data_IF_702178540109
#
_entry.id   IF_702178540109
#
_cell.length_a   1.000
_cell.length_b   1.000
_cell.length_c   1.000
_cell.angle_alpha   90.00
_cell.angle_beta   90.00
_cell.angle_gamma   90.00
#
_symmetry.space_group_name_H-M   'P 1'
#
loop_
_entity.id
_entity.type
_entity.pdbx_description
1 polymer ?
#
# COMPACT_ATOMS: atom_id res chain seq x y z
N UNK A 1 -23.40 -17.01 2.52
CA UNK A 1 -22.15 -16.23 1.18
C UNK A 1 -20.59 -15.94 1.88
N UNK A 2 -20.19 -17.25 1.19
CA UNK A 2 -18.74 -17.05 1.79
C UNK A 2 -17.99 -16.37 0.25
N UNK A 3 -17.01 -16.01 0.69
CA UNK A 3 -16.08 -15.59 -0.28
C UNK A 3 -16.07 -14.31 -0.95
N UNK A 4 -14.82 -13.14 0.28
CA UNK A 4 -14.00 -12.13 -0.17
C UNK A 4 -12.95 -12.45 -0.34
N UNK A 5 -11.97 -12.34 -1.39
CA UNK A 5 -10.86 -12.75 -1.89
C UNK A 5 -10.88 -14.48 -2.00
N UNK A 6 -9.80 -14.60 -3.20
CA UNK A 6 -9.49 -16.37 -2.99
C UNK A 6 -9.20 -17.18 -2.25
N UNK A 7 -10.57 -18.07 -1.68
CA UNK A 7 -10.20 -18.58 -0.56
C UNK A 7 -9.63 -18.44 0.42
N UNK A 8 -10.25 -17.61 1.19
CA UNK A 8 -9.90 -17.69 3.23
C UNK A 8 -11.71 -17.14 3.36
N UNK A 9 -12.16 -18.57 3.65
CA UNK A 9 -13.53 -17.91 4.88
C UNK A 9 -13.20 -17.01 5.91
N UNK A 10 -13.87 -15.99 6.49
CA UNK A 10 -13.98 -15.07 7.33
C UNK A 10 -11.99 -14.12 7.25
N UNK A 11 -12.83 -12.88 7.48
CA UNK A 11 -11.53 -11.80 7.92
C UNK A 11 -11.46 -12.04 9.60
N UNK A 12 -9.60 -12.10 9.65
CA UNK A 12 -9.05 -11.59 10.72
C UNK A 12 -8.20 -12.84 11.38
N UNK A 13 -8.19 -13.75 9.97
CA UNK A 13 -7.20 -14.57 10.19
C UNK A 13 -5.03 -13.92 10.17
N UNK A 14 -4.50 -14.25 11.48
CA UNK A 14 -3.50 -13.54 11.15
C UNK A 14 -2.21 -14.80 11.21
N UNK A 15 -1.33 -14.68 10.54
CA UNK A 15 -0.56 -15.52 9.69
C UNK A 15 0.90 -15.94 11.39
N UNK A 16 0.85 -16.83 11.14
CA UNK A 16 1.37 -17.78 12.99
C UNK A 16 3.00 -18.17 12.37
N UNK A 17 3.22 -18.73 10.91
CA UNK A 17 4.24 -19.33 10.96
C UNK A 17 5.29 -18.12 10.51
N UNK A 18 6.76 -19.05 11.14
CA UNK A 18 7.70 -17.63 10.79
C UNK A 18 8.98 -18.58 10.75
N UNK A 19 9.83 -17.95 9.81
CA UNK A 19 11.05 -19.03 9.70
C UNK A 19 11.81 -18.23 11.17
N UNK A 20 11.95 -17.76 11.63
CA UNK A 20 12.78 -16.72 12.81
C UNK A 20 12.22 -17.74 13.71
N UNK A 21 12.18 -18.49 14.83
CA UNK A 21 12.26 -19.04 16.30
C UNK A 21 12.13 -18.18 17.90
N UNK A 22 13.15 -17.25 17.23
CA UNK A 22 13.32 -16.60 18.78
C UNK A 22 12.66 -15.45 18.69
N UNK A 23 11.92 -14.96 19.80
CA UNK A 23 11.42 -13.72 20.22
C UNK A 23 12.37 -12.62 21.19
N UNK A 24 13.36 -12.75 20.67
CA UNK A 24 14.34 -12.10 21.26
C UNK A 24 14.46 -10.92 20.65
N UNK A 25 14.94 -9.88 20.61
CA UNK A 25 14.60 -8.31 20.23
C UNK A 25 15.24 -8.13 19.00
N UNK A 26 15.20 -7.93 18.23
CA UNK A 26 15.99 -7.50 16.69
C UNK A 26 16.54 -6.89 16.97
N UNK A 27 17.94 -6.57 16.50
CA UNK A 27 19.39 -6.40 17.03
C UNK A 27 19.62 -5.02 15.99
N UNK A 28 18.40 -5.00 15.10
CA UNK A 28 19.15 -4.29 14.27
C UNK A 28 17.59 -2.72 13.65
N UNK A 29 18.02 -2.10 13.40
CA UNK A 29 17.07 -0.76 12.50
C UNK A 29 16.79 -0.75 11.56
N UNK A 30 15.32 -0.96 11.32
CA UNK A 30 14.65 -0.60 10.19
C UNK A 30 14.10 0.74 9.57
N UNK A 31 14.78 1.29 8.81
CA UNK A 31 13.90 2.52 8.54
C UNK A 31 13.20 2.44 7.45
N UNK A 32 12.07 2.74 6.88
CA UNK A 32 10.88 3.43 6.24
C UNK A 32 10.86 4.59 5.44
N UNK A 33 11.85 5.06 4.88
CA UNK A 33 11.24 6.70 4.20
C UNK A 33 10.91 6.27 3.41
N UNK A 34 9.22 6.52 3.41
CA UNK A 34 8.16 6.39 2.20
C UNK A 34 7.71 7.55 1.90
N UNK A 35 7.97 8.39 0.51
CA UNK A 35 7.74 9.88 0.02
C UNK A 35 6.43 9.94 -0.90
N UNK A 36 5.40 10.49 -0.60
CA UNK A 36 4.67 10.56 -1.52
C UNK A 36 4.51 10.82 -2.69
N UNK A 37 4.10 10.78 -3.76
CA UNK A 37 4.18 10.90 -5.23
C UNK A 37 5.53 10.36 -5.91
N UNK A 38 6.31 9.66 -5.01
CA UNK A 38 7.28 9.25 -5.64
C UNK A 38 7.83 8.41 -7.26
N UNK A 39 7.81 9.25 -8.08
CA UNK A 39 8.30 8.70 -9.31
C UNK A 39 9.17 8.03 -9.75
N UNK A 40 9.29 6.46 -10.81
CA UNK A 40 10.23 5.89 -10.75
C UNK A 40 11.64 6.66 -11.46
N UNK A 41 11.07 7.46 -12.22
CA UNK A 41 12.10 8.75 -12.99
C UNK A 41 13.08 9.35 -12.34
N UNK A 42 12.57 10.04 -11.46
CA UNK A 42 13.27 10.54 -10.26
C UNK A 42 14.53 9.96 -9.51
N UNK A 43 14.58 8.69 -9.94
CA UNK A 43 16.10 7.69 -9.75
C UNK A 43 16.54 6.97 -10.54
N UNK A 44 15.78 6.86 -11.54
CA UNK A 44 16.17 6.11 -12.63
C UNK A 44 16.37 6.97 -13.75
N UNK A 45 15.98 7.84 -13.89
CA UNK A 45 16.17 8.79 -15.40
C UNK A 45 17.74 9.85 -15.00
N UNK A 46 18.62 9.49 -14.99
CA UNK A 46 20.22 10.06 -14.72
C UNK A 46 20.33 10.83 -15.18
N UNK A 47 19.93 11.12 -16.68
CA UNK A 47 20.55 12.69 -17.47
C UNK A 47 19.20 13.82 -17.46
N UNK A 48 18.25 13.61 -16.10
CA UNK A 48 17.70 15.08 -15.63
C UNK A 48 18.12 15.39 -14.68
N UNK A 49 18.10 17.04 -14.24
CA UNK A 49 18.41 17.61 -13.55
C UNK A 49 16.97 17.16 -12.29
N UNK A 50 15.84 16.27 -12.42
CA UNK A 50 15.33 15.95 -11.37
C UNK A 50 15.55 14.60 -10.89
N UNK A 51 16.58 14.31 -9.98
CA UNK A 51 17.15 13.13 -9.33
C UNK A 51 17.68 12.82 -8.17
N UNK A 52 17.47 11.92 -7.25
CA UNK A 52 18.18 11.88 -6.16
C UNK A 52 19.30 11.18 -6.42
N UNK A 53 20.66 11.63 -5.94
CA UNK A 53 21.96 11.39 -6.64
C UNK A 53 22.38 11.13 -5.41
N UNK A 54 21.95 11.18 -4.41
CA UNK A 54 22.33 9.86 -3.25
C UNK A 54 22.49 8.73 -3.67
N UNK A 55 21.60 8.06 -4.13
CA UNK A 55 20.80 7.09 -4.33
C UNK A 55 21.93 6.31 -5.42
N UNK A 56 21.98 7.01 -6.76
CA UNK A 56 23.31 6.68 -7.62
C UNK A 56 24.44 6.48 -7.40
N UNK A 57 24.70 7.21 -6.21
CA UNK A 57 26.44 6.79 -5.51
C UNK A 57 26.31 5.33 -4.97
N UNK A 58 25.27 5.38 -3.75
CA UNK A 58 24.82 4.02 -2.94
C UNK A 58 25.03 2.87 -3.53
N UNK A 59 24.21 3.13 -5.47
CA UNK A 59 24.54 1.84 -6.11
C UNK A 59 25.80 1.71 -7.09
N UNK A 60 26.58 2.84 -7.11
CA UNK A 60 27.78 2.88 -7.59
C UNK A 60 28.59 1.75 -6.74
N UNK A 61 28.50 2.86 -5.49
CA UNK A 61 29.30 1.66 -4.17
C UNK A 61 29.24 0.28 -3.99
N UNK A 62 27.81 -0.21 -4.48
CA UNK A 62 27.44 -1.30 -4.32
C UNK A 62 26.29 -1.60 -2.89
N UNK A 63 26.22 -0.28 -1.99
CA UNK A 63 25.86 -0.16 -1.18
C UNK A 63 23.91 0.16 -0.84
N UNK A 64 23.47 0.26 -2.17
CA UNK A 64 21.95 0.18 -2.23
C UNK A 64 21.49 -1.36 -3.70
N UNK A 65 20.61 -1.31 -3.49
CA UNK A 65 19.44 -1.68 -4.42
C UNK A 65 18.72 -1.65 -4.89
N UNK A 66 18.27 -0.82 -5.94
CA UNK A 66 17.05 -0.59 -6.20
C UNK A 66 16.52 -1.47 -7.29
N UNK A 67 14.77 -1.09 -7.64
CA UNK A 67 13.83 -2.04 -7.82
C UNK A 67 12.90 -1.12 -8.13
N UNK A 68 12.34 -1.13 -9.84
CA UNK A 68 11.20 -0.09 -10.05
C UNK A 68 10.09 -1.23 -10.18
N UNK A 69 9.28 -0.65 -9.18
CA UNK A 69 7.57 -1.20 -8.33
C UNK A 69 6.77 -0.50 -9.65
N UNK A 70 5.60 -2.16 -9.76
CA UNK A 70 4.81 -1.50 -10.18
C UNK A 70 3.57 -1.80 -9.28
N UNK A 71 2.84 -0.21 -8.91
CA UNK A 71 1.66 -0.37 -8.48
C UNK A 71 0.21 -0.88 -8.98
N UNK A 72 -0.71 -1.11 -8.47
CA UNK A 72 -2.05 -1.31 -9.13
C UNK A 72 -2.90 -0.02 -8.59
N UNK A 73 -3.81 0.27 -9.12
CA UNK A 73 -4.58 1.49 -9.47
C UNK A 73 -5.45 0.92 -8.11
N UNK A 74 -6.70 1.90 -7.62
CA UNK A 74 -5.98 3.65 -7.73
C UNK A 74 -4.64 3.88 -7.03
N UNK A 75 -4.35 4.73 -7.69
CA UNK A 75 -2.54 5.40 -7.38
C UNK A 75 -3.10 6.51 -6.09
N UNK A 76 -4.00 6.05 -5.50
CA UNK A 76 -3.96 6.99 -4.01
C UNK A 76 -3.60 6.88 -2.85
N UNK A 77 -3.45 7.48 -1.71
CA UNK A 77 -2.12 7.19 -0.70
C UNK A 77 -3.12 6.28 0.35
N UNK A 78 -4.06 6.11 0.74
CA UNK A 78 -4.61 5.51 1.24
C UNK A 78 -5.05 3.95 1.30
N UNK A 79 -5.44 3.76 -0.39
CA UNK A 79 -5.26 2.25 -0.91
C UNK A 79 -3.78 1.79 -1.21
N UNK A 80 -3.22 2.73 -1.21
CA UNK A 80 -1.54 2.08 -1.51
C UNK A 80 -1.09 1.97 -0.28
N UNK A 81 -1.18 2.88 0.97
CA UNK A 81 -0.67 2.47 2.24
C UNK A 81 -0.80 0.93 2.89
N UNK A 82 -2.32 0.79 2.61
CA UNK A 82 -2.98 -0.45 2.77
C UNK A 82 -2.18 -1.56 2.06
N UNK A 83 -1.85 -1.43 0.73
CA UNK A 83 -1.37 -2.54 -0.17
C UNK A 83 0.08 -3.17 -0.03
N UNK A 84 0.66 -1.60 0.87
CA UNK A 84 2.38 -1.92 1.03
C UNK A 84 2.11 -2.54 2.10
N UNK A 85 1.08 -2.43 3.12
CA UNK A 85 1.39 -3.01 4.61
C UNK A 85 0.64 -4.28 4.36
N UNK A 86 -0.07 -4.90 3.54
CA UNK A 86 -0.67 -6.12 3.55
C UNK A 86 -0.49 -7.60 2.58
N UNK A 87 0.35 -6.52 1.50
CA UNK A 87 0.85 -7.26 0.50
C UNK A 87 -0.73 -7.64 -0.48
N UNK A 88 -2.13 -7.22 -0.20
CA UNK A 88 -3.23 -6.64 -0.94
C UNK A 88 -3.16 -5.82 -1.70
N UNK A 89 -3.84 -6.06 -3.12
CA UNK A 89 -4.31 -5.38 -3.71
C UNK A 89 -5.72 -4.62 -3.17
N UNK A 90 -5.67 -3.25 -3.23
CA UNK A 90 -7.63 -2.97 -3.18
C UNK A 90 -8.30 -3.18 -3.89
N UNK A 91 -9.18 -3.65 -3.16
CA UNK A 91 -10.51 -4.12 -4.28
C UNK A 91 -10.95 -2.76 -3.87
N UNK A 92 -12.16 -3.16 -5.14
CA UNK A 92 -13.17 -2.03 -5.10
C UNK A 92 -14.14 -0.89 -4.23
N UNK A 93 -14.75 -2.56 -3.52
CA UNK A 93 -15.17 -2.84 -2.55
C UNK A 93 -14.56 -1.85 -1.50
N UNK A 94 -13.29 -2.19 -0.83
CA UNK A 94 -12.66 -1.15 -0.09
C UNK A 94 -12.18 -0.22 0.04
N UNK A 95 -12.44 0.48 -1.03
CA UNK A 95 -12.35 1.51 -1.22
C UNK A 95 -13.78 2.61 -1.08
N UNK A 96 -15.02 1.72 -1.11
CA UNK A 96 -16.08 2.58 -0.95
C UNK A 96 -16.76 2.18 0.56
N UNK A 97 -16.50 1.23 1.11
CA UNK A 97 -16.74 0.60 2.42
C UNK A 97 -16.11 1.53 3.34
N UNK A 98 -14.89 1.53 3.27
CA UNK A 98 -13.94 2.23 4.56
C UNK A 98 -13.43 3.89 3.98
N UNK A 99 -14.19 4.32 2.34
CA UNK A 99 -14.42 5.80 3.03
C UNK A 99 -15.10 6.48 4.38
N UNK A 100 -15.59 5.95 5.29
CA UNK A 100 -15.85 6.33 6.70
C UNK A 100 -15.24 5.52 7.85
N UNK A 101 -14.53 4.55 7.85
CA UNK A 101 -13.96 4.11 8.84
C UNK A 101 -12.06 3.72 8.21
N UNK A 102 -11.38 4.12 8.60
CA UNK A 102 -10.09 4.14 8.04
C UNK A 102 -9.24 3.12 8.02
N UNK A 103 -9.62 2.61 9.90
CA UNK A 103 -9.16 1.34 10.33
C UNK A 103 -8.52 0.09 9.55
N UNK A 104 -7.38 -0.48 9.27
CA UNK A 104 -6.57 -1.46 8.66
C UNK A 104 -7.46 -2.64 9.78
N UNK A 105 -8.40 -3.85 9.31
CA UNK A 105 -8.55 -4.43 10.15
C UNK A 105 -8.05 -5.96 9.69
N UNK A 106 -7.39 -6.02 8.38
CA UNK A 106 -6.50 -7.17 7.95
C UNK A 106 -5.10 -7.56 8.41
N UNK A 107 -5.01 -8.50 8.57
CA UNK A 107 -3.33 -8.96 8.64
C UNK A 107 -2.02 -8.05 8.21
N UNK A 108 -1.03 -7.38 9.12
CA UNK A 108 -0.19 -6.41 8.18
C UNK A 108 0.86 -6.52 9.12
N UNK A 109 2.11 -6.24 8.09
CA UNK A 109 3.50 -5.52 8.76
C UNK A 109 3.69 -5.37 10.29
N UNK A 110 2.54 -4.67 10.94
CA UNK A 110 2.80 -3.10 11.85
C UNK A 110 2.43 -4.47 13.16
N UNK A 111 1.06 -5.05 12.82
CA UNK A 111 0.75 -5.96 13.39
C UNK A 111 1.61 -7.22 13.83
N UNK A 112 2.17 -7.85 12.42
CA UNK A 112 2.61 -9.20 13.10
C UNK A 112 3.93 -8.61 13.62
N UNK A 113 4.84 -7.35 13.79
CA UNK A 113 5.92 -6.94 14.23
C UNK A 113 5.91 -7.13 15.40
N UNK A 114 4.33 -6.02 15.86
CA UNK A 114 4.09 -5.66 17.37
C UNK A 114 4.04 -7.16 18.60
N UNK A 115 3.11 -8.26 17.53
CA UNK A 115 2.76 -9.52 17.98
C UNK A 115 4.01 -10.59 18.43
N UNK A 116 5.36 -10.05 17.38
CA UNK A 116 5.93 -11.00 17.18
C UNK A 116 7.06 -10.20 18.37
N UNK A 117 7.49 -9.15 18.46
CA UNK A 117 7.99 -8.71 19.33
C UNK A 117 7.37 -7.34 20.13
N UNK A 118 6.65 -7.52 21.40
CA UNK A 118 5.78 -6.82 22.37
C UNK A 118 6.67 -5.73 22.68
N UNK A 119 7.90 -5.49 23.02
CA UNK A 119 8.84 -4.63 23.46
C UNK A 119 9.17 -3.61 22.71
N UNK A 120 9.35 -4.36 21.50
CA UNK A 120 9.87 -3.48 20.27
C UNK A 120 9.09 -2.53 19.96
N UNK A 121 9.84 -1.52 19.77
CA UNK A 121 8.90 -0.01 19.95
C UNK A 121 9.39 0.50 18.13
N UNK A 122 7.65 0.81 17.80
CA UNK A 122 7.72 1.21 16.46
C UNK A 122 7.60 2.79 16.62
N UNK A 123 8.33 3.75 15.69
CA UNK A 123 8.08 5.45 15.77
C UNK A 123 7.26 5.65 14.06
N UNK A 124 6.67 6.73 14.37
CA UNK A 124 5.89 7.09 12.82
C UNK A 124 5.96 8.49 13.27
N UNK A 125 6.04 9.46 12.08
CA UNK A 125 6.40 10.83 11.62
C UNK A 125 5.74 11.13 10.33
N UNK A 126 4.57 12.04 10.02
CA UNK A 126 3.86 12.40 9.00
C UNK A 126 2.61 11.77 8.18
N UNK A 127 2.21 11.43 7.08
CA UNK A 127 0.81 12.17 6.95
C UNK A 127 -0.11 11.04 8.25
N UNK A 128 -1.02 11.85 8.30
CA UNK A 128 -2.27 11.31 9.81
C UNK A 128 -2.77 10.28 9.35
N UNK A 129 -3.25 9.69 7.94
CA UNK A 129 -3.69 8.31 7.48
C UNK A 129 -3.20 7.21 8.24
N UNK A 130 -1.80 7.29 8.73
CA UNK A 130 -1.49 5.93 9.21
C UNK A 130 -1.57 6.22 11.10
N UNK A 131 -1.81 7.31 11.34
CA UNK A 131 -2.62 7.63 12.42
C UNK A 131 -4.28 7.00 12.67
N UNK A 132 -4.95 7.25 11.82
CA UNK A 132 -6.14 7.02 11.41
C UNK A 132 -6.09 5.45 10.74
N UNK A 133 -5.38 4.61 10.20
CA UNK A 133 -5.38 3.16 9.95
C UNK A 133 -5.17 2.40 11.21
N UNK A 134 -4.16 2.79 12.23
CA UNK A 134 -3.99 1.80 13.36
C UNK A 134 -4.59 2.20 14.62
N UNK A 135 -4.10 1.65 15.67
CA UNK A 135 -4.94 1.40 16.75
C UNK A 135 -3.49 2.48 17.58
N UNK A 136 -3.86 3.10 18.28
CA UNK A 136 -2.91 3.86 19.15
C UNK A 136 -1.92 3.25 20.06
N UNK A 137 -1.70 2.36 19.83
CA UNK A 137 -0.63 1.52 20.77
C UNK A 137 -0.19 0.62 19.85
N UNK A 138 -0.15 0.95 18.53
CA UNK A 138 0.79 0.79 17.56
C UNK A 138 2.11 1.39 17.46
N UNK A 139 2.02 2.62 17.62
CA UNK A 139 3.28 3.66 17.87
C UNK A 139 3.26 3.84 19.43
N UNK A 140 5.15 3.88 19.03
CA UNK A 140 5.32 3.70 20.75
C UNK A 140 5.77 5.59 20.95
N UNK A 141 5.84 6.66 19.92
CA UNK A 141 6.30 7.56 19.68
C UNK A 141 5.67 8.16 18.09
N UNK A 142 4.64 9.15 18.30
CA UNK A 142 4.58 9.65 16.60
C UNK A 142 3.82 10.82 16.34
N UNK A 143 3.86 11.63 15.21
CA UNK A 143 3.58 12.71 15.13
C UNK A 143 2.41 12.59 13.83
N UNK A 144 1.20 12.92 13.26
CA UNK A 144 0.58 13.03 12.11
C UNK A 144 0.08 14.38 11.89
N UNK A 145 0.41 14.34 10.90
CA UNK A 145 0.38 15.75 9.99
C UNK A 145 -0.74 15.77 8.62
N UNK A 146 -1.56 16.96 8.41
CA UNK A 146 -3.13 17.05 7.80
C UNK A 146 -2.52 16.70 6.59
N UNK A 147 -2.57 16.51 5.97
CA UNK A 147 -2.23 16.24 3.93
C UNK A 147 -3.24 17.20 3.56
N UNK A 148 -4.37 17.65 3.88
CA UNK A 148 -5.42 18.66 3.03
C UNK A 148 -5.10 19.82 2.23
N UNK A 149 -4.02 20.50 3.30
CA UNK A 149 -3.13 21.65 2.74
C UNK A 149 -1.92 21.68 1.65
N UNK A 150 -2.71 21.45 0.34
CA UNK A 150 -1.64 21.13 -0.63
C UNK A 150 -0.74 22.45 -0.79
N UNK A 151 -1.21 23.36 -0.22
CA UNK A 151 0.08 24.60 -0.33
C UNK A 151 1.08 24.92 0.60
N UNK A 152 1.01 23.71 1.43
CA UNK A 152 2.32 23.61 2.58
C UNK A 152 2.80 22.62 2.27
N UNK A 153 4.40 22.50 1.13
CA UNK A 153 5.17 21.46 0.99
C UNK A 153 6.66 21.24 1.88
N UNK A 154 6.41 22.69 2.67
CA UNK A 154 7.84 22.85 3.92
C UNK A 154 8.08 22.55 5.00
N UNK A 155 6.61 23.31 5.92
CA UNK A 155 6.75 23.03 7.21
C UNK A 155 6.49 21.80 7.14
N UNK A 156 5.48 20.57 6.94
CA UNK A 156 5.65 19.39 6.74
C UNK A 156 6.13 18.53 6.71
N UNK A 157 7.26 18.56 5.61
CA UNK A 157 8.69 18.06 5.88
C UNK A 157 9.65 18.43 6.58
N UNK A 158 9.50 19.80 6.64
CA UNK A 158 10.25 20.48 8.30
C UNK A 158 9.96 19.40 9.88
N UNK A 159 8.80 19.43 9.94
CA UNK A 159 8.48 18.46 10.61
C UNK A 159 8.77 17.08 11.12
N UNK A 160 8.78 16.45 9.97
CA UNK A 160 8.89 15.43 9.46
C UNK A 160 10.55 15.03 9.97
N UNK A 161 11.28 15.71 9.27
CA UNK A 161 12.86 15.89 9.18
C UNK A 161 13.05 16.61 11.27
N UNK A 162 13.00 17.41 11.32
CA UNK A 162 12.90 17.54 12.48
C UNK A 162 13.06 16.32 13.89
N UNK A 163 11.75 15.81 13.47
CA UNK A 163 11.75 14.76 14.30
C UNK A 163 12.77 13.24 14.46
N UNK A 164 12.51 13.30 12.72
CA UNK A 164 13.84 12.04 12.49
C UNK A 164 14.90 12.51 13.09
N UNK A 165 15.43 13.81 12.98
CA UNK A 165 16.87 14.29 13.75
C UNK A 165 16.86 14.26 15.37
N UNK A 166 16.05 14.26 15.81
CA UNK A 166 15.31 13.72 17.05
C UNK A 166 15.89 12.40 17.17
N UNK A 167 14.95 11.38 16.51
CA UNK A 167 15.37 9.73 16.56
C UNK A 167 16.47 9.25 16.45
N UNK A 168 17.12 10.12 15.01
CA UNK A 168 18.58 9.30 14.73
C UNK A 168 19.69 9.47 15.83
N UNK A 169 19.39 10.11 16.88
CA UNK A 169 20.34 10.32 18.35
C UNK A 169 19.57 9.61 19.30
N UNK A 170 18.52 8.58 19.26
CA UNK A 170 18.23 8.26 20.20
C UNK A 170 18.05 6.25 19.26
N UNK A 171 18.66 5.74 18.43
CA UNK A 171 18.30 4.78 17.81
C UNK A 171 17.98 3.48 18.96
N UNK A 172 18.99 3.94 20.14
CA UNK A 172 18.82 2.64 21.02
C UNK A 172 17.68 2.28 21.62
N UNK A 173 16.70 3.59 21.50
CA UNK A 173 15.36 3.57 22.08
C UNK A 173 14.36 3.04 20.78
N UNK A 174 14.28 2.51 19.86
CA UNK A 174 13.19 2.19 19.04
C UNK A 174 14.16 1.21 17.78
N UNK A 175 13.41 0.37 17.31
CA UNK A 175 13.51 -0.68 16.29
C UNK A 175 12.90 -0.41 14.53
N UNK A 176 11.95 0.09 14.38
CA UNK A 176 11.37 0.34 13.10
C UNK A 176 11.11 1.94 13.34
N UNK A 177 11.37 2.74 12.64
CA UNK A 177 11.25 4.32 11.98
C UNK A 177 10.73 4.37 10.88
N UNK A 178 9.28 4.53 10.87
CA UNK A 178 8.55 5.13 9.49
C UNK A 178 8.59 6.63 9.78
N UNK A 179 9.08 7.09 8.26
CA UNK A 179 9.12 8.49 8.00
C UNK A 179 8.35 8.41 6.78
N UNK A 180 6.80 9.56 6.97
CA UNK A 180 6.30 9.82 5.62
C UNK A 180 6.15 11.16 4.79
N UNK A 181 6.86 11.81 3.77
CA UNK A 181 6.81 12.78 3.67
C UNK A 181 6.07 12.85 2.51
N UNK A 182 5.61 14.35 2.47
CA UNK A 182 4.44 14.32 1.28
C UNK A 182 4.88 15.76 0.42
N UNK A 183 6.29 16.47 0.66
CA UNK A 183 5.95 17.93 0.13
C UNK A 183 5.93 17.26 -1.21
N UNK A 184 6.37 16.37 -1.85
CA UNK A 184 6.69 16.35 -3.37
C UNK A 184 5.64 15.93 -3.80
N UNK A 185 4.44 15.61 -3.59
CA UNK A 185 2.99 14.88 -3.67
C UNK A 185 2.50 16.61 -4.00
N UNK A 186 2.88 17.27 -2.84
CA UNK A 186 2.02 18.60 -2.73
C UNK A 186 2.35 20.13 -3.76
N UNK A 187 4.16 19.51 -3.91
CA UNK A 187 4.36 20.68 -4.96
C UNK A 187 3.89 19.93 -6.59
N UNK A 188 3.69 18.75 -6.37
CA UNK A 188 2.56 18.01 -7.92
C UNK A 188 1.88 18.56 -7.71
N UNK A 189 0.88 18.40 -6.91
CA UNK A 189 -0.47 18.91 -7.16
C UNK A 189 -0.58 20.35 -7.86
N UNK A 190 0.11 21.25 -7.13
CA UNK A 190 0.30 22.74 -7.49
C UNK A 190 0.61 23.25 -8.54
N UNK A 191 1.91 22.60 -9.15
CA UNK A 191 3.01 23.28 -9.73
C UNK A 191 3.22 22.34 -11.09
N UNK A 192 2.84 20.58 -10.91
CA UNK A 192 3.13 19.75 -11.71
C UNK A 192 4.89 19.19 -11.65
N UNK A 193 4.53 18.13 -12.15
CA UNK A 193 5.96 17.05 -12.10
C UNK A 193 7.23 17.37 -11.75
N UNK A 194 7.83 18.73 -12.61
CA UNK A 194 8.98 19.22 -13.66
C UNK A 194 8.99 20.21 -13.28
N UNK A 195 8.76 20.93 -12.11
CA UNK A 195 8.52 22.57 -11.37
C UNK A 195 10.01 22.21 -10.63
N UNK A 196 11.08 23.58 -10.90
CA UNK A 196 12.23 23.70 -10.57
C UNK A 196 11.80 23.47 -8.41
N UNK A 197 11.12 23.51 -7.94
CA UNK A 197 10.56 23.19 -6.48
C UNK A 197 11.01 21.87 -6.14
N UNK A 198 10.58 20.67 -7.14
CA UNK A 198 11.01 19.40 -7.37
C UNK A 198 12.21 18.56 -7.20
N UNK A 199 13.19 19.60 -7.75
CA UNK A 199 14.32 19.52 -7.85
C UNK A 199 14.94 20.03 -6.77
N UNK A 200 14.27 21.12 -5.91
CA UNK A 200 15.29 21.41 -4.54
C UNK A 200 14.18 20.58 -3.69
N UNK A 201 13.37 20.06 -3.59
CA UNK A 201 12.81 19.29 -2.65
C UNK A 201 13.73 17.45 -2.35
N UNK A 202 14.11 17.13 -4.28
CA UNK A 202 15.12 15.80 -4.29
C UNK A 202 16.14 16.03 -3.56
N UNK A 203 17.34 17.58 -3.51
CA UNK A 203 17.99 17.53 -3.05
C UNK A 203 18.03 17.73 -1.57
N UNK A 204 16.99 18.11 -1.20
CA UNK A 204 16.43 18.12 0.22
C UNK A 204 16.59 16.96 0.89
N UNK A 205 15.74 15.87 -0.03
CA UNK A 205 16.05 14.04 0.68
C UNK A 205 17.17 13.22 0.10
N UNK A 206 17.75 13.92 -0.62
CA UNK A 206 19.43 13.59 -0.51
C UNK A 206 20.23 13.79 0.62
N UNK A 207 20.04 15.28 1.12
CA UNK A 207 20.49 15.40 2.72
C UNK A 207 20.24 14.97 3.57
N UNK A 208 18.94 14.26 3.62
CA UNK A 208 18.30 13.36 4.77
C UNK A 208 18.70 12.01 4.37
N UNK A 209 19.04 11.17 3.46
CA UNK A 209 19.22 10.26 3.13
C UNK A 209 20.49 9.56 3.44
N UNK A 210 21.80 10.78 3.11
CA UNK A 210 22.93 10.60 3.44
C UNK A 210 23.12 10.77 5.04
N UNK A 211 22.38 11.81 5.76
CA UNK A 211 22.23 11.42 7.28
C UNK A 211 21.88 10.32 7.76
N UNK A 212 20.98 10.17 7.13
CA UNK A 212 20.39 8.57 7.86
C UNK A 212 21.09 7.74 7.49
N UNK A 213 22.18 7.34 6.40
CA UNK A 213 23.41 6.19 6.44
C UNK A 213 24.43 6.67 7.10
N UNK A 214 24.72 7.94 7.16
CA UNK A 214 25.61 8.31 8.43
C UNK A 214 25.68 7.59 9.55
N UNK A 215 24.41 7.40 10.28
CA UNK A 215 23.88 7.22 11.15
C UNK A 215 23.59 5.94 11.74
N UNK A 216 23.23 4.72 10.68
CA UNK A 216 22.86 3.30 10.73
C UNK A 216 24.16 2.65 11.21
N UNK A 217 23.71 2.03 11.83
CA UNK A 217 25.01 0.69 12.30
C UNK A 217 25.20 -0.50 11.03
N UNK A 218 25.86 -1.28 11.06
CA UNK A 218 25.85 -2.17 10.01
C UNK A 218 25.17 -3.43 10.12
N UNK A 219 24.47 -3.43 10.76
CA UNK A 219 22.95 -4.45 10.36
C UNK A 219 21.93 -3.60 10.15
N UNK A 220 21.63 -2.15 9.88
CA UNK A 220 21.02 -1.70 9.96
C UNK A 220 20.29 -1.60 7.87
N UNK A 221 19.40 -1.00 8.09
CA UNK A 221 18.62 -1.58 6.65
C UNK A 221 17.83 0.09 6.46
N UNK A 222 17.64 0.95 5.65
CA UNK A 222 17.09 1.89 4.85
C UNK A 222 16.45 1.51 4.16
N UNK A 223 14.69 1.76 3.90
CA UNK A 223 14.03 1.46 2.52
C UNK A 223 13.78 2.67 2.40
N UNK A 224 13.43 3.19 0.70
CA UNK A 224 13.53 4.32 0.63
C UNK A 224 12.21 3.97 -0.34
N UNK A 225 10.89 4.21 -0.72
CA UNK A 225 9.70 3.99 -1.93
C UNK A 225 8.76 5.09 -1.62
N UNK A 226 7.88 4.74 -3.03
CA UNK A 226 6.83 5.66 -3.25
C UNK A 226 5.53 4.84 -3.21
N UNK A 227 4.25 5.27 -2.44
CA UNK A 227 3.13 4.54 -2.69
C UNK A 227 2.83 4.67 -3.99
N UNK A 228 2.42 6.21 -4.77
CA UNK A 228 2.38 6.37 -5.95
C UNK A 228 3.32 7.16 -6.73
N UNK A 229 3.34 7.55 -7.86
CA UNK A 229 3.60 8.64 -8.69
C UNK A 229 2.95 9.98 -9.01
N UNK A 230 3.13 10.01 -9.93
CA UNK A 230 2.40 11.50 -10.21
C UNK A 230 2.50 12.13 -11.96
N UNK A 231 1.23 12.06 -12.64
CA UNK A 231 1.11 12.58 -13.64
C UNK A 231 2.07 14.01 -14.13
N UNK A 232 2.23 14.43 -15.26
CA UNK A 232 3.64 15.66 -15.25
C UNK A 232 2.72 16.87 -14.82
N UNK A 233 0.88 16.98 -15.29
CA UNK A 233 0.11 18.08 -14.64
C UNK A 233 -0.16 17.73 -13.01
N UNK A 234 -0.07 17.28 -12.26
CA UNK A 234 0.16 16.92 -10.74
C UNK A 234 -1.32 16.07 -10.56
N UNK A 235 -1.78 15.20 -11.44
CA UNK A 235 -3.04 14.64 -11.25
C UNK A 235 -2.53 13.02 -11.14
N UNK A 236 -3.17 12.49 -9.69
CA UNK A 236 -2.93 10.94 -9.59
C UNK A 236 -4.26 10.10 -9.23
N UNK A 237 -4.04 8.67 -8.62
CA UNK A 237 -5.20 7.58 -9.20
C UNK A 237 -5.75 7.14 -10.17
N UNK A 238 -5.13 7.30 -11.10
CA UNK A 238 -5.10 6.93 -12.63
C UNK A 238 -3.90 5.39 -12.86
N UNK A 239 -3.31 4.97 -14.33
CA UNK A 239 -2.81 3.80 -14.76
C UNK A 239 -1.69 4.41 -15.19
N UNK A 240 -1.91 5.66 -15.46
CA UNK A 240 -0.10 6.34 -16.36
C UNK A 240 0.84 4.79 -15.70
N UNK A 241 2.19 5.31 -16.23
CA UNK A 241 2.94 4.55 -16.45
C UNK A 241 3.99 5.57 -15.15
N UNK A 242 3.80 6.77 -15.30
CA UNK A 242 4.06 7.70 -14.24
C UNK A 242 3.98 7.71 -13.17
N UNK A 243 2.10 7.45 -12.80
CA UNK A 243 1.22 6.97 -11.53
C UNK A 243 1.59 5.76 -10.92
N UNK A 244 1.85 4.96 -12.14
CA UNK A 244 2.10 3.48 -11.37
C UNK A 244 3.81 3.45 -11.12
N UNK A 245 4.61 3.61 -11.69
CA UNK A 245 6.12 3.11 -11.49
C UNK A 245 6.84 3.99 -10.50
N UNK A 246 6.71 3.07 -9.30
CA UNK A 246 7.47 4.09 -8.25
C UNK A 246 9.05 3.20 -8.16
N UNK A 247 9.80 3.85 -7.19
CA UNK A 247 11.43 3.29 -7.18
C UNK A 247 10.99 2.45 -5.68
N UNK A 248 11.89 1.62 -5.74
CA UNK A 248 11.97 1.04 -4.03
C UNK A 248 13.60 0.96 -4.40
N UNK A 249 14.30 1.75 -3.26
CA UNK A 249 15.47 1.37 -2.99
C UNK A 249 16.23 0.99 -1.44
N UNK A 250 16.95 -0.30 -1.32
CA UNK A 250 16.94 -0.63 0.14
C UNK A 250 18.58 -0.23 0.28
N UNK A 251 18.93 0.79 1.01
CA UNK A 251 20.51 0.78 1.09
C UNK A 251 21.20 0.48 3.11
N UNK A 252 21.77 -0.66 2.31
CA UNK A 252 22.76 -1.11 4.05
C UNK A 252 24.10 -1.33 3.65
N UNK A 253 24.62 -0.91 5.19
CA UNK A 253 26.13 -1.33 4.98
C UNK A 253 26.80 -2.38 5.11
N UNK A 254 25.71 -3.50 5.26
CA UNK A 254 26.57 -5.16 4.73
C UNK A 254 25.99 -5.22 3.02
N UNK A 255 25.46 -4.48 2.18
CA UNK A 255 25.54 -4.71 1.02
C UNK A 255 27.19 -4.64 0.27
N UNK A 256 27.33 -5.05 -0.63
CA UNK A 256 28.31 -5.25 -1.31
C UNK A 256 28.76 -5.38 -3.23
N UNK A 257 27.23 -5.20 -3.65
CA UNK A 257 27.20 -5.39 -4.68
C UNK A 257 26.54 -4.30 -5.44
N UNK A 258 27.10 -4.31 -6.66
CA UNK A 258 26.25 -3.46 -7.65
C UNK A 258 25.82 -4.67 -8.43
N UNK A 259 24.32 -4.16 -8.52
CA UNK A 259 23.84 -4.79 -9.88
C UNK A 259 23.79 -3.87 -11.10
N UNK A 260 23.85 -3.76 -12.16
CA UNK A 260 23.36 -2.85 -13.52
C UNK A 260 22.57 -3.18 -14.00
N UNK A 261 21.65 -4.69 -13.79
CA UNK A 261 20.46 -4.94 -13.89
C UNK A 261 19.32 -4.44 -13.51
N UNK A 262 18.27 -3.83 -13.45
CA UNK A 262 17.03 -3.83 -12.61
C UNK A 262 15.96 -4.92 -12.90
N UNK A 263 15.74 -5.39 -12.27
CA UNK A 263 14.51 -6.51 -12.19
C UNK A 263 13.05 -5.03 -11.77
N UNK A 264 12.15 -5.37 -12.54
CA UNK A 264 10.89 -4.89 -12.10
C UNK A 264 10.10 -6.07 -11.33
N UNK A 265 9.00 -5.31 -10.39
CA UNK A 265 8.34 -6.22 -9.37
C UNK A 265 7.08 -5.19 -8.70
N UNK A 266 6.17 -5.92 -8.30
CA UNK A 266 4.83 -4.93 -8.30
C UNK A 266 5.25 -4.49 -6.36
N UNK A 267 4.34 -3.67 -6.11
CA UNK A 267 4.31 -2.47 -4.86
C UNK A 267 4.45 -3.89 -3.52
N UNK A 268 3.45 -4.93 -3.85
CA UNK A 268 2.61 -5.59 -2.88
C UNK A 268 4.32 -6.74 -3.03
N UNK A 269 4.87 -6.47 -3.74
CA UNK A 269 6.45 -7.48 -3.18
C UNK A 269 7.37 -7.15 -2.37
N UNK A 270 7.04 -5.97 -2.30
CA UNK A 270 7.95 -5.14 -0.52
C UNK A 270 6.89 -6.07 0.82
N UNK A 271 5.50 -6.11 0.90
CA UNK A 271 5.56 -6.74 1.80
C UNK A 271 5.96 -8.56 2.29
N UNK A 272 5.71 -9.02 1.70
CA UNK A 272 6.48 -10.17 2.20
C UNK A 272 7.99 -9.73 2.38
N UNK A 273 8.71 -8.52 1.01
CA UNK A 273 10.21 -8.95 1.45
C UNK A 273 10.34 -8.21 2.89
N UNK A 274 9.64 -6.79 2.90
CA UNK A 274 9.65 -6.05 4.80
C UNK A 274 9.53 -7.28 5.66
N UNK A 275 9.11 -8.65 5.66
CA UNK A 275 8.85 -9.34 6.68
C UNK A 275 9.71 -10.03 6.77
N UNK A 276 10.63 -10.53 6.33
CA UNK A 276 11.66 -11.23 5.59
C UNK A 276 12.53 -9.55 6.30
N UNK A 277 12.96 -8.84 6.25
CA UNK A 277 13.60 -8.18 6.86
C UNK A 277 13.55 -7.75 8.66
N UNK A 278 12.44 -7.60 8.66
CA UNK A 278 11.54 -7.48 10.26
C UNK A 278 11.91 -8.55 10.79
N UNK A 279 12.07 -9.94 10.07
CA UNK A 279 11.99 -11.00 10.85
C UNK A 279 10.69 -11.77 11.28
N UNK A 280 10.15 -11.45 10.74
CA UNK A 280 8.47 -11.57 10.85
C UNK A 280 7.55 -13.01 10.56
N UNK A 281 6.53 -12.62 10.45
CA UNK A 281 5.23 -13.33 9.79
C UNK A 281 4.92 -12.97 8.42
N UNK A 282 4.95 -13.90 7.32
CA UNK A 282 4.33 -13.17 5.90
C UNK A 282 3.11 -12.26 6.03
N UNK A 283 2.14 -10.94 6.56
CA UNK A 283 0.67 -11.46 6.79
C UNK A 283 0.03 -12.16 5.83
N UNK A 284 -1.46 -12.80 6.40
CA UNK A 284 -1.95 -13.44 6.21
C UNK A 284 -2.52 -13.92 4.52
N UNK A 285 -2.98 -12.40 3.75
CA UNK A 285 -3.76 -12.16 2.66
C UNK A 285 -1.97 -11.48 2.12
N UNK A 286 -1.15 -11.82 1.97
CA UNK A 286 0.15 -11.15 1.14
C UNK A 286 -0.09 -11.82 -0.05
N UNK A 287 -0.42 -11.31 -1.66
CA UNK A 287 -0.32 -11.65 -2.62
C UNK A 287 1.20 -11.36 -3.35
N UNK A 288 1.96 -10.71 -2.83
CA UNK A 288 3.78 -10.33 -2.89
C UNK A 288 4.69 -11.56 -2.73
N UNK A 289 5.42 -11.48 -3.76
CA UNK A 289 6.46 -11.92 -3.37
C UNK A 289 8.05 -11.55 -2.91
N UNK A 290 9.20 -12.28 -2.30
CA UNK A 290 9.97 -12.37 -1.91
C UNK A 290 10.74 -11.23 -3.01
N UNK A 291 11.67 -10.42 -2.81
CA UNK A 291 12.66 -10.01 -3.76
C UNK A 291 13.91 -10.45 -2.89
N UNK A 292 14.24 -11.69 -3.56
CA UNK A 292 15.15 -12.63 -3.19
C UNK A 292 16.47 -11.87 -3.11
N UNK A 293 17.06 -11.28 -4.21
CA UNK A 293 18.36 -10.34 -4.59
C UNK A 293 18.29 -9.14 -3.00
N UNK A 294 17.43 -8.75 -2.31
CA UNK A 294 17.42 -8.07 -1.14
C UNK A 294 17.73 -9.17 -0.18
N UNK A 295 17.38 -10.06 0.12
CA UNK A 295 17.09 -11.21 1.30
C UNK A 295 18.65 -11.56 1.15
N UNK A 296 19.38 -12.57 -0.05
CA UNK A 296 20.73 -12.92 0.06
C UNK A 296 21.45 -11.71 0.08
N UNK A 297 21.70 -10.45 -0.16
CA UNK A 297 22.74 -9.37 -0.11
C UNK A 297 22.47 -9.37 1.36
N UNK A 298 21.53 -9.15 1.97
CA UNK A 298 21.28 -8.96 3.92
C UNK A 298 21.97 -9.71 4.37
N UNK A 299 21.56 -11.11 4.13
CA UNK A 299 21.66 -12.23 5.20
C UNK A 299 22.88 -12.84 4.81
N UNK A 300 23.47 -12.97 3.38
CA UNK A 300 24.53 -13.44 3.03
C UNK A 300 24.54 -15.10 2.94
N UNK A 301 25.19 -15.46 1.99
CA UNK A 301 25.22 -16.59 1.99
C UNK A 301 25.64 -17.92 3.27
N UNK A 302 25.61 -17.22 4.72
CA UNK A 302 25.97 -18.16 5.62
C UNK A 302 24.66 -18.03 6.42
N UNK A 303 23.14 -17.66 5.60
CA UNK A 303 21.97 -17.92 6.27
C UNK A 303 21.33 -18.62 5.11
N UNK A 304 21.93 -19.32 3.70
CA UNK A 304 21.24 -19.95 2.97
C UNK A 304 19.42 -20.68 3.54
N UNK A 305 19.94 -21.98 4.95
CA UNK A 305 18.29 -22.23 5.24
C UNK A 305 17.44 -21.22 5.76
N UNK A 306 17.32 -20.11 6.18
CA UNK A 306 16.36 -19.22 6.39
C UNK A 306 16.03 -18.86 5.16
N UNK A 307 17.19 -18.07 3.86
CA UNK A 307 16.14 -18.02 2.57
C UNK A 307 15.52 -18.80 2.29
N UNK A 308 16.10 -20.31 2.08
CA UNK A 308 15.12 -21.70 1.94
C UNK A 308 13.92 -21.61 2.20
N UNK A 309 13.79 -21.21 3.81
CA UNK A 309 12.14 -21.31 4.26
C UNK A 309 11.31 -19.91 4.47
N UNK A 310 12.30 -18.84 4.10
CA UNK A 310 11.48 -17.81 3.80
C UNK A 310 10.30 -17.85 2.38
N UNK A 311 11.57 -18.27 1.35
CA UNK A 311 10.88 -18.74 -0.10
C UNK A 311 10.00 -20.30 0.36
N UNK A 312 9.72 -20.65 0.59
CA UNK A 312 8.86 -22.01 1.17
C UNK A 312 7.28 -21.24 1.97
N UNK A 313 7.78 -20.59 2.50
CA UNK A 313 6.56 -20.08 3.32
C UNK A 313 6.12 -19.10 2.36
N UNK A 314 6.62 -18.08 2.25
CA UNK A 314 6.29 -17.34 0.65
C UNK A 314 4.86 -18.41 -0.58
N UNK A 315 6.28 -19.50 -0.63
CA UNK A 315 5.26 -20.36 -1.76
C UNK A 315 4.17 -20.64 -0.83
N UNK A 316 4.00 -21.49 0.40
CA UNK A 316 2.95 -21.95 0.57
C UNK A 316 1.81 -20.89 1.27
N UNK A 317 2.17 -19.65 1.26
CA UNK A 317 0.97 -18.66 1.47
C UNK A 317 0.12 -18.15 0.58
N UNK A 318 1.02 -18.11 -0.55
CA UNK A 318 0.46 -17.93 -1.83
C UNK A 318 -0.25 -18.92 -2.16
N UNK A 319 -0.08 -20.68 -2.24
CA UNK A 319 -0.96 -21.57 -2.23
C UNK A 319 -2.32 -21.34 -1.55
N UNK A 320 -2.12 -21.33 -0.14
CA UNK A 320 -3.08 -21.27 0.64
C UNK A 320 -4.62 -20.11 -0.27
N UNK A 321 -3.62 -19.07 -0.59
CA UNK A 321 -5.03 -17.75 -1.17
C UNK A 321 -5.30 -19.01 -2.32
N UNK A 322 -5.12 -19.79 -2.70
CA UNK A 322 -5.67 -20.35 -4.57
C UNK A 322 -6.88 -21.51 -3.74
N UNK A 323 -7.91 -21.97 -4.36
CA UNK A 323 -9.03 -22.79 -3.77
C UNK A 323 -8.74 -24.33 -4.16
N UNK A 324 -9.08 -24.88 -3.59
CA UNK A 324 -8.62 -26.56 -3.66
C UNK A 324 -8.74 -27.08 -5.03
N UNK A 325 -9.84 -26.27 -5.67
CA UNK A 325 -10.24 -26.91 -7.46
C UNK A 325 -8.62 -26.31 -8.06
N UNK A 326 -8.16 -25.39 -7.71
CA UNK A 326 -7.26 -24.76 -8.47
C UNK A 326 -5.58 -25.21 -8.07
N UNK A 327 -5.21 -25.43 -6.86
CA UNK A 327 -4.30 -26.49 -6.20
C UNK A 327 -4.31 -27.99 -6.87
N UNK A 328 -5.60 -27.98 -7.18
CA UNK A 328 -5.14 -29.91 -7.74
C UNK A 328 -4.76 -29.79 -9.30
N UNK A 329 -5.11 -28.39 -10.13
CA UNK A 329 -4.24 -28.20 -11.61
C UNK A 329 -3.34 -27.97 -11.47
N UNK A 330 -2.44 -27.06 -10.31
CA UNK A 330 -1.44 -26.46 -10.40
C UNK A 330 -0.38 -26.76 -9.21
N UNK A 331 0.62 -27.44 -9.77
CA UNK A 331 2.01 -27.69 -8.52
C UNK A 331 3.25 -27.00 -9.96
N UNK A 332 3.32 -26.00 -9.32
CA UNK A 332 4.56 -24.74 -10.23
C UNK A 332 5.91 -25.05 -8.68
N UNK A 333 7.17 -24.61 -9.04
CA UNK A 333 7.79 -24.08 -7.81
C UNK A 333 8.20 -22.72 -8.53
N UNK A 334 7.29 -22.30 -8.99
CA UNK A 334 7.72 -21.33 -10.05
C UNK A 334 6.64 -19.94 -9.32
N UNK A 335 7.64 -18.85 -8.14
CA UNK A 335 6.30 -17.83 -6.81
C UNK A 335 5.68 -17.13 -7.87
N UNK A 336 6.42 -16.39 -9.06
CA UNK A 336 5.78 -15.78 -9.66
C UNK A 336 4.19 -16.22 -10.78
N UNK A 337 4.89 -17.22 -10.94
CA UNK A 337 3.56 -17.89 -11.73
C UNK A 337 2.46 -18.03 -10.67
N UNK A 338 2.51 -18.75 -9.61
CA UNK A 338 1.67 -18.82 -8.71
C UNK A 338 0.65 -17.64 -8.12
N UNK A 339 2.05 -16.66 -7.85
CA UNK A 339 1.51 -15.30 -7.68
C UNK A 339 0.46 -14.58 -8.53
N UNK A 340 0.94 -14.88 -9.96
CA UNK A 340 0.01 -14.04 -11.01
C UNK A 340 -1.26 -14.47 -11.34
N UNK A 341 -1.57 -16.23 -10.80
CA UNK A 341 -2.49 -16.99 -10.85
C UNK A 341 -3.61 -16.69 -9.84
N UNK A 342 -3.22 -15.87 -8.19
CA UNK A 342 -3.53 -15.77 -7.25
C UNK A 342 -4.15 -14.39 -7.55
N UNK A 343 -3.42 -13.39 -8.43
CA UNK A 343 -3.98 -12.19 -8.97
C UNK A 343 -5.41 -11.83 -9.55
N UNK A 344 -4.92 -13.24 -10.75
CA UNK A 344 -6.26 -13.25 -11.76
C UNK A 344 -7.62 -13.71 -10.92
N UNK A 345 -7.30 -14.75 -9.85
CA UNK A 345 -8.33 -15.24 -9.46
C UNK A 345 -9.04 -14.06 -8.39
N UNK A 346 -8.40 -13.19 -7.72
CA UNK A 346 -8.73 -12.52 -6.91
C UNK A 346 -9.22 -11.33 -7.83
N UNK A 347 -8.80 -10.84 -8.69
CA UNK A 347 -9.35 -9.52 -9.99
C UNK A 347 -10.85 -10.06 -10.52
N UNK A 348 -10.99 -11.61 -10.76
CA UNK A 348 -12.21 -11.94 -11.55
C UNK A 348 -13.20 -11.94 -10.48
N UNK A 349 -12.94 -11.83 -8.91
CA UNK A 349 -14.41 -12.25 -8.14
C UNK A 349 -14.74 -10.83 -7.85
N UNK A 350 -13.80 -10.14 -7.84
CA UNK A 350 -13.67 -8.35 -7.91
C UNK A 350 -15.09 -8.25 -9.34
N UNK A 351 -14.62 -8.62 -10.43
CA UNK A 351 -15.67 -8.32 -11.75
C UNK A 351 -16.87 -9.01 -11.57
N UNK A 352 -17.22 -9.98 -10.88
CA UNK A 352 -18.23 -10.72 -10.95
C UNK A 352 -19.27 -10.38 -9.55
N UNK A 353 -18.13 -9.46 -8.52
CA UNK A 353 -19.24 -8.72 -8.08
C UNK A 353 -19.93 -7.57 -8.33
N UNK A 354 -19.14 -7.60 -9.25
CA UNK A 354 -19.09 -5.66 -9.55
C UNK A 354 -20.38 -5.70 -11.00
N UNK A 355 -20.39 -6.62 -11.39
CA UNK A 355 -21.56 -7.65 -12.08
C UNK A 355 -23.10 -7.69 -11.55
N UNK A 356 -22.72 -8.46 -10.12
CA UNK A 356 -23.99 -8.52 -10.12
C UNK A 356 -24.61 -7.37 -9.00
N UNK A 357 -23.66 -6.55 -8.75
CA UNK A 357 -23.82 -4.94 -7.80
C UNK A 357 -24.72 -4.52 -8.82
N UNK A 358 -24.34 -4.46 -10.70
CA UNK A 358 -24.68 -3.89 -11.49
C UNK A 358 -26.42 -4.09 -11.88
N UNK A 359 -26.37 -5.33 -11.79
CA UNK A 359 -27.60 -6.42 -12.23
C UNK A 359 -29.06 -6.00 -11.08
N UNK A 360 -27.90 -5.88 -9.62
CA UNK A 360 -29.17 -5.61 -8.80
C UNK A 360 -29.73 -4.24 -9.02
N UNK A 361 -28.96 -3.43 -9.22
CA UNK A 361 -29.36 -2.06 -9.72
C UNK A 361 -30.06 -1.86 -10.45
N UNK A 362 -30.14 -2.55 -12.05
CA UNK A 362 -30.80 -2.24 -12.61
C UNK A 362 -32.04 -2.89 -12.41
N UNK A 363 -32.42 -3.82 -12.36
CA UNK A 363 -33.54 -4.70 -11.64
C UNK A 363 -34.71 -3.66 -11.08
N UNK A 364 -33.76 -3.32 -9.63
CA UNK A 364 -34.10 -2.20 -8.56
C UNK A 364 -35.00 -1.22 -9.20
N UNK A 365 -34.28 -0.85 -10.13
CA UNK A 365 -34.32 0.43 -10.85
C UNK A 365 -36.05 0.46 -12.03
N UNK A 366 -35.72 -0.71 -12.48
CA UNK A 366 -36.86 -1.13 -13.52
C UNK A 366 -38.43 -1.78 -12.63
N UNK A 367 -38.03 -2.31 -11.47
CA UNK A 367 -39.06 -2.72 -10.65
C UNK A 367 -40.05 -1.81 -10.04
N UNK A 368 -38.36 -0.30 -9.69
CA UNK A 368 -39.10 0.54 -9.05
C UNK A 368 -39.85 1.80 -10.16
N UNK A 369 -39.67 2.18 -10.85
CA UNK A 369 -40.20 2.25 -12.78
C UNK A 369 -41.19 1.76 -13.02
N UNK A 370 -41.44 0.44 -12.61
CA UNK A 370 -43.23 -0.14 -12.57
C UNK A 370 -43.72 -0.58 -11.59
N UNK A 371 -43.21 0.20 -10.58
CA UNK A 371 -44.21 0.02 -9.49
C UNK A 371 -44.66 1.20 -9.23
N UNK A 372 -43.95 2.50 -9.69
CA UNK A 372 -44.24 3.97 -8.92
C UNK A 372 -45.94 4.05 -9.99
N UNK A 373 -45.65 3.17 -11.16
CA UNK A 373 -46.99 2.90 -12.29
C UNK A 373 -48.32 2.67 -11.74
N UNK A 374 -47.90 2.27 -10.35
CA UNK A 374 -48.91 1.20 -9.68
C UNK A 374 -49.59 1.36 -8.35
N UNK A 375 -48.83 2.49 -7.88
CA UNK A 375 -49.53 3.39 -6.67
C UNK A 375 -49.39 2.77 -5.96
N UNK A 376 -49.09 1.05 -5.33
CA UNK A 376 -49.44 0.65 -3.96
C UNK A 376 -48.87 0.04 -3.06
N UNK A 377 -49.08 0.23 -1.70
CA UNK A 377 -48.64 -0.30 -0.68
C UNK A 377 -47.74 -1.42 -0.89
N UNK A 378 -48.33 -2.21 -1.31
CA UNK A 378 -47.16 -3.00 -1.36
C UNK A 378 -46.15 -2.65 -1.62
N UNK A 379 -45.64 -2.08 -3.15
CA UNK A 379 -44.73 -1.43 -3.72
C UNK A 379 -43.61 -0.91 -2.62
N UNK A 380 -44.19 -0.30 -1.69
CA UNK A 380 -43.13 0.61 -0.64
C UNK A 380 -43.08 -0.72 0.16
N UNK A 381 -43.30 -1.61 0.91
CA UNK A 381 -43.17 -2.63 1.70
C UNK A 381 -41.53 -3.43 0.72
N UNK A 382 -41.75 -3.87 -0.31
CA UNK A 382 -41.45 -4.48 -0.91
C UNK A 382 -40.19 -3.83 -1.32
N UNK A 383 -40.02 -2.54 -1.41
CA UNK A 383 -38.57 -1.35 -1.37
C UNK A 383 -38.15 -1.39 -0.17
N UNK A 384 -39.15 -1.48 1.00
CA UNK A 384 -38.33 -0.82 2.03
C UNK A 384 -37.54 -2.54 2.77
N UNK A 385 -38.33 -4.01 2.14
CA UNK A 385 -37.54 -4.84 2.74
C UNK A 385 -36.37 -5.10 1.63
N UNK A 386 -36.63 -5.00 0.40
CA UNK A 386 -35.38 -4.81 -0.55
C UNK A 386 -34.23 -3.76 0.00
N UNK A 387 -34.57 -2.62 0.26
CA UNK A 387 -33.68 -1.38 0.92
C UNK A 387 -32.79 -2.13 2.04
N UNK A 388 -33.73 -2.72 3.17
CA UNK A 388 -32.96 -3.97 4.09
C UNK A 388 -31.90 -4.95 3.34
N UNK A 389 -32.26 -5.31 2.81
CA UNK A 389 -31.49 -6.74 2.12
C UNK A 389 -29.80 -6.12 1.21
N UNK A 390 -30.23 -4.81 0.60
CA UNK A 390 -29.46 -4.06 0.18
C UNK A 390 -28.38 -3.12 0.36
N UNK A 391 -28.26 -3.09 1.92
CA UNK A 391 -28.14 -1.67 2.60
C UNK A 391 -26.77 -1.89 3.23
N UNK A 392 -25.81 -2.68 2.73
CA UNK A 392 -24.17 -2.87 2.09
C UNK A 392 -23.92 -2.20 1.15
N UNK A 393 -24.92 -2.35 0.03
CA UNK A 393 -23.94 -2.07 -1.41
C UNK A 393 -23.86 -0.68 -1.89
N UNK A 394 -24.92 0.55 -1.09
CA UNK A 394 -25.21 1.34 -2.13
C UNK A 394 -25.39 2.91 -1.35
N UNK A 395 -24.02 3.64 -1.35
CA UNK A 395 -23.90 4.47 -0.62
C UNK A 395 -23.91 5.36 -2.43
N UNK A 396 -23.24 4.47 -3.42
CA UNK A 396 -23.47 4.93 -5.13
C UNK A 396 -25.13 5.42 -5.46
N UNK A 397 -25.84 4.68 -5.34
CA UNK A 397 -27.37 4.81 -5.34
C UNK A 397 -28.06 6.47 -4.73
N UNK A 398 -27.82 6.83 -3.74
CA UNK A 398 -28.42 7.81 -2.79
C UNK A 398 -27.76 9.38 -4.30
N UNK A 399 -26.28 9.10 -4.64
CA UNK A 399 -26.24 10.26 -5.45
C UNK A 399 -27.48 10.29 -7.03
N UNK A 400 -27.84 8.96 -7.64
CA UNK A 400 -28.54 8.79 -8.54
C UNK A 400 -29.88 8.91 -8.33
N UNK A 401 -30.59 8.58 -6.90
CA UNK A 401 -32.20 9.29 -6.63
C UNK A 401 -32.00 9.97 -6.27
N UNK A 402 -30.81 11.13 -5.59
CA UNK A 402 -30.80 12.73 -5.82
C UNK A 402 -31.20 13.06 -7.15
N UNK A 403 -30.00 13.31 -7.68
CA UNK A 403 -30.22 13.72 -9.43
C UNK A 403 -31.58 13.24 -10.16
N UNK A 404 -31.99 11.98 -9.80
CA UNK A 404 -33.23 11.25 -10.26
C UNK A 404 -34.92 12.58 -9.51
N UNK A 405 -34.31 12.39 -8.55
CA UNK A 405 -35.87 13.19 -8.00
C UNK A 405 -35.69 14.85 -7.76
N UNK A 406 -34.23 15.27 -8.68
CA UNK A 406 -34.53 16.77 -8.94
C UNK A 406 -34.91 16.75 -10.43
N UNK A 407 -34.45 15.46 -11.06
CA UNK A 407 -34.99 16.02 -12.54
C UNK A 407 -36.57 15.30 -12.63
N UNK A 408 -37.02 14.44 -11.82
CA UNK A 408 -38.56 14.56 -11.20
C UNK A 408 -39.08 15.32 -11.31
N UNK A 409 -39.06 16.38 -10.44
CA UNK A 409 -39.50 18.10 -9.95
C UNK A 409 -39.54 18.85 -10.60
N UNK A 410 -38.20 18.58 -11.47
CA UNK A 410 -37.92 19.87 -12.37
C UNK A 410 -38.90 19.13 -13.87
N UNK A 411 -39.62 17.89 -14.20
CA UNK A 411 -40.59 17.92 -15.03
C UNK A 411 -42.05 17.78 -14.78
N UNK A 412 -41.97 17.68 -13.35
CA UNK A 412 -43.50 18.13 -12.91
C UNK A 412 -43.80 19.16 -12.89
N UNK A 413 -42.57 20.37 -12.39
CA UNK A 413 -43.13 21.87 -12.23
C UNK A 413 -43.32 22.26 -14.06
N UNK A 414 -42.41 21.49 -15.04
CA UNK A 414 -43.43 22.02 -16.37
C UNK A 414 -43.86 21.70 -17.07
N UNK A 415 -45.46 20.32 -15.94
CA UNK A 415 -46.45 20.31 -16.51
C UNK A 415 -47.83 20.76 -15.69
N UNK A 416 -47.66 21.93 -14.90
CA UNK A 416 -48.52 22.48 -14.56
C UNK A 416 -48.41 24.11 -14.59
N UNK A 417 -47.50 24.45 -15.63
CA UNK A 417 -47.58 25.91 -16.44
C UNK A 417 -48.10 25.51 -18.13
#
# INVERSE_FOLDING_TARGET
MEGLFPYSSSTNNIANRSCFDSQESSKHHVIIMLIDALRADYVFNRNDSFYLKSIEKFEQNGKALSFKMRSHTPTVTLPRLKALLTGTIPSFWDIIYNYNSSKLELDNILIQYKRKYPLNKIIFYGDDTWIKLFPNDIFYRSNGLQSFFVTDFKEIDLNVTNNLYSELNKMNEWNLLIVHYLGLDHIGHAHGAFNYLIKNKLNEYDEIINLIYSKMNDNDILIITGDHGMADKGGHGGSSLVEINIPSVFISHKFNNYKKERKEYFQIDLTATLSGLLEISIPWNNLGILIDDVLENYYSNKKINLLKCLIDDNRRQLYNLLSDKYLSLYYSNDLQLIRDKAIQISNQQDLIKILLSISIFCSSTIMLWYNIEKNSLFSIIVLIIYYLISGKMLISIGIGVFCFSIIVIIMNKKTKD
#
